data_IF_701773985292
#
_entry.id   IF_701773985292
#
_cell.length_a   1.000
_cell.length_b   1.000
_cell.length_c   1.000
_cell.angle_alpha   90.00
_cell.angle_beta   90.00
_cell.angle_gamma   90.00
#
_symmetry.space_group_name_H-M   'P 1'
#
loop_
_entity.id
_entity.type
_entity.pdbx_description
1 polymer ?
#
# COMPACT_ATOMS: atom_id res chain seq x y z
N UNK A 1 -1.16 5.10 -10.81
CA UNK A 1 0.70 4.61 -10.11
C UNK A 1 0.84 3.38 -9.48
N UNK A 2 1.98 2.93 -9.69
CA UNK A 2 2.09 1.52 -9.48
C UNK A 2 3.06 1.56 -8.18
N UNK A 3 2.38 0.71 -7.42
CA UNK A 3 3.19 0.56 -6.28
C UNK A 3 4.19 -0.44 -5.85
N UNK A 4 5.77 -0.48 -5.50
CA UNK A 4 6.52 -0.85 -5.69
C UNK A 4 7.19 -1.48 -4.90
N UNK A 5 7.39 -2.94 -4.10
CA UNK A 5 7.91 -3.44 -3.48
C UNK A 5 9.24 -3.51 -3.76
N UNK A 6 10.31 -3.72 -2.94
CA UNK A 6 12.23 -3.93 -3.58
C UNK A 6 12.34 -5.22 -2.99
N UNK A 7 12.71 -5.71 -4.29
CA UNK A 7 13.00 -7.22 -4.14
C UNK A 7 14.36 -7.36 -4.28
N UNK A 8 14.67 -8.60 -3.40
CA UNK A 8 16.45 -9.13 -3.62
C UNK A 8 16.89 -9.27 -4.82
N UNK A 9 16.10 -9.66 -5.82
CA UNK A 9 16.83 -10.31 -7.44
C UNK A 9 16.64 -8.70 -8.19
N UNK A 10 17.13 -7.81 -8.42
CA UNK A 10 17.59 -6.50 -8.78
C UNK A 10 17.17 -6.60 -10.36
N UNK A 11 16.91 -8.01 -11.32
CA UNK A 11 16.37 -8.25 -12.38
C UNK A 11 15.06 -8.51 -12.42
N UNK A 12 14.27 -8.85 -11.06
CA UNK A 12 12.85 -8.48 -11.27
C UNK A 12 12.62 -7.21 -10.72
N UNK A 13 13.49 -6.61 -10.31
CA UNK A 13 13.32 -4.68 -9.92
C UNK A 13 13.32 -4.24 -11.48
N UNK A 14 13.93 -4.45 -11.63
CA UNK A 14 14.71 -3.84 -13.73
C UNK A 14 13.45 -4.57 -13.79
N UNK A 15 12.95 -5.22 -14.17
CA UNK A 15 11.70 -6.07 -15.41
C UNK A 15 10.41 -5.20 -14.77
N UNK A 16 10.20 -5.39 -13.55
CA UNK A 16 8.73 -4.39 -13.08
C UNK A 16 8.82 -3.24 -13.19
N UNK A 17 9.83 -2.43 -13.58
CA UNK A 17 10.26 -0.68 -13.64
C UNK A 17 9.54 -1.02 -15.41
N UNK A 18 10.52 -1.55 -16.07
CA UNK A 18 10.22 -1.90 -17.85
C UNK A 18 8.46 -2.00 -18.00
N UNK A 19 8.52 -3.08 -17.43
CA UNK A 19 6.69 -3.48 -17.18
C UNK A 19 5.42 -2.04 -17.20
N UNK A 20 6.25 -1.33 -16.50
CA UNK A 20 5.60 -0.20 -15.40
C UNK A 20 5.35 1.03 -16.63
N UNK A 21 6.46 1.01 -17.57
CA UNK A 21 7.12 2.30 -18.82
C UNK A 21 5.97 1.70 -19.90
N UNK A 22 6.05 -0.13 -20.31
CA UNK A 22 5.05 -0.48 -21.31
C UNK A 22 3.88 0.11 -21.05
N UNK A 23 3.09 -0.61 -19.66
CA UNK A 23 1.85 -0.16 -19.27
C UNK A 23 1.19 1.30 -19.00
N UNK A 24 2.15 2.56 -19.48
CA UNK A 24 2.53 3.63 -19.14
C UNK A 24 1.73 4.23 -18.11
N UNK A 25 2.20 3.71 -16.82
CA UNK A 25 1.86 4.03 -15.65
C UNK A 25 2.36 5.56 -14.88
N UNK A 26 1.83 6.52 -14.90
CA UNK A 26 2.29 7.78 -15.03
C UNK A 26 3.23 8.15 -13.66
N UNK A 27 3.24 7.63 -12.78
CA UNK A 27 3.99 6.98 -11.25
C UNK A 27 4.19 5.88 -10.63
N UNK A 28 5.31 5.80 -9.63
CA UNK A 28 5.96 4.73 -9.54
C UNK A 28 5.89 5.20 -7.95
N UNK A 29 5.51 4.49 -7.12
CA UNK A 29 5.52 4.55 -5.31
C UNK A 29 6.29 3.52 -4.59
N UNK A 30 7.30 3.57 -4.46
CA UNK A 30 8.47 2.59 -3.89
C UNK A 30 8.30 2.91 -1.92
N UNK A 31 7.87 1.31 -1.64
CA UNK A 31 7.18 1.19 -0.62
C UNK A 31 8.78 1.01 0.21
N UNK A 32 8.99 1.99 1.39
CA UNK A 32 10.20 2.16 1.96
C UNK A 32 10.00 1.25 3.60
N UNK A 33 8.77 1.04 3.94
CA UNK A 33 8.59 0.57 5.34
C UNK A 33 8.09 -0.74 5.76
N UNK A 34 8.40 -1.69 4.84
CA UNK A 34 8.19 -3.10 4.34
C UNK A 34 9.35 -3.69 3.97
N UNK A 35 10.82 -3.47 4.42
CA UNK A 35 11.89 -4.80 4.24
C UNK A 35 11.67 -5.74 4.99
N UNK A 36 10.86 -5.93 5.88
CA UNK A 36 10.30 -7.11 6.23
C UNK A 36 8.65 -7.33 6.79
N UNK A 37 8.07 -8.74 6.98
CA UNK A 37 7.05 -8.43 7.65
C UNK A 37 6.25 -8.23 9.12
N UNK A 38 5.42 -7.36 9.05
CA UNK A 38 5.04 -6.55 10.41
C UNK A 38 4.45 -7.52 10.98
N UNK A 39 4.73 -7.63 12.71
CA UNK A 39 3.85 -8.61 13.23
C UNK A 39 1.91 -8.51 13.21
N UNK A 40 1.41 -8.86 12.74
CA UNK A 40 -0.04 -8.85 12.65
C UNK A 40 -0.64 -9.82 13.42
N UNK A 41 -0.76 -9.49 14.93
CA UNK A 41 -1.27 -10.11 16.04
C UNK A 41 -2.43 -11.06 15.88
N UNK A 42 -3.33 -10.34 14.81
CA UNK A 42 -5.08 -10.59 14.81
C UNK A 42 -4.89 -11.44 13.51
N UNK A 43 -3.93 -11.65 12.21
CA UNK A 43 -3.99 -13.25 11.41
C UNK A 43 -3.49 -14.13 12.11
N UNK A 44 -3.08 -13.89 13.51
CA UNK A 44 -2.00 -15.05 13.73
C UNK A 44 -3.64 -15.59 14.72
N UNK A 45 -3.82 -14.80 15.60
CA UNK A 45 -5.36 -15.45 16.81
C UNK A 45 -6.46 -15.76 16.01
N UNK A 46 -6.18 -15.52 14.39
CA UNK A 46 -7.07 -15.88 13.86
C UNK A 46 -7.10 -17.14 12.96
N UNK A 47 -5.91 -17.56 13.23
CA UNK A 47 -5.34 -18.08 11.86
C UNK A 47 -5.58 -18.27 10.47
N UNK A 48 -5.49 -16.99 10.38
CA UNK A 48 -5.47 -16.34 8.64
C UNK A 48 -4.23 -17.04 8.08
N UNK A 49 -4.20 -17.79 7.23
CA UNK A 49 -3.11 -18.11 6.20
C UNK A 49 -3.39 -17.35 4.72
N UNK A 50 -2.27 -17.14 3.58
CA UNK A 50 -2.58 -16.92 2.19
C UNK A 50 -1.81 -18.21 1.55
N UNK A 51 -1.99 -19.17 0.95
CA UNK A 51 -3.47 -19.60 0.80
C UNK A 51 -4.31 -20.05 2.25
N UNK A 52 -5.67 -20.02 2.33
CA UNK A 52 -6.27 -20.03 3.32
C UNK A 52 -6.27 -21.49 4.15
N UNK A 53 -6.01 -21.72 5.37
CA UNK A 53 -6.37 -23.02 6.04
C UNK A 53 -7.80 -23.43 6.10
N UNK A 54 -7.93 -24.28 5.41
CA UNK A 54 -9.86 -24.91 5.63
C UNK A 54 -9.64 -25.88 6.89
N UNK A 55 -10.04 -24.70 8.34
CA UNK A 55 -10.74 -25.74 9.12
C UNK A 55 -11.97 -25.23 9.22
N UNK A 56 -12.60 -26.64 10.32
CA UNK A 56 -13.94 -26.36 10.51
C UNK A 56 -14.40 -25.33 10.64
N UNK A 57 -13.93 -24.27 11.75
CA UNK A 57 -14.65 -22.89 11.55
C UNK A 57 -14.33 -21.94 10.27
N UNK A 58 -13.53 -22.15 9.21
CA UNK A 58 -13.50 -21.63 8.15
C UNK A 58 -14.61 -21.63 7.12
N UNK A 59 -14.68 -23.01 7.19
CA UNK A 59 -16.32 -23.87 6.57
C UNK A 59 -16.94 -23.61 7.00
N UNK A 60 -17.64 -23.46 7.92
CA UNK A 60 -18.72 -22.88 8.85
C UNK A 60 -19.04 -21.26 8.11
N UNK A 61 -17.73 -20.28 8.08
CA UNK A 61 -18.03 -19.43 8.00
C UNK A 61 -18.32 -18.70 6.22
N UNK A 62 -17.65 -19.75 5.37
CA UNK A 62 -18.22 -20.02 4.23
C UNK A 62 -19.42 -20.34 4.18
N UNK A 63 -19.88 -21.12 4.45
CA UNK A 63 -21.24 -21.82 4.73
C UNK A 63 -22.47 -21.06 4.86
N UNK A 64 -22.21 -19.73 5.57
CA UNK A 64 -22.56 -18.67 6.30
C UNK A 64 -22.70 -17.43 5.63
N UNK A 65 -22.13 -18.03 4.54
CA UNK A 65 -21.82 -16.30 3.17
C UNK A 65 -21.77 -16.99 2.10
N UNK A 66 -23.03 -17.41 1.72
CA UNK A 66 -22.58 -18.39 0.10
C UNK A 66 -22.55 -17.00 -0.92
N UNK A 67 -22.95 -16.19 -1.16
CA UNK A 67 -22.62 -15.12 -2.08
C UNK A 67 -20.94 -15.06 -2.27
N UNK A 68 -20.35 -14.54 -0.95
CA UNK A 68 -19.34 -14.67 -1.16
C UNK A 68 -18.43 -15.87 -1.33
N UNK A 69 -19.02 -17.00 -1.15
CA UNK A 69 -18.57 -18.66 -1.87
C UNK A 69 -18.41 -18.26 -3.03
N UNK A 70 -19.71 -18.29 -3.24
CA UNK A 70 -19.96 -18.34 -4.94
C UNK A 70 -19.70 -17.67 -6.08
N UNK A 71 -18.62 -16.24 -5.09
CA UNK A 71 -18.17 -15.50 -5.89
C UNK A 71 -16.69 -15.88 -6.03
N UNK A 72 -16.17 -16.32 -4.98
CA UNK A 72 -15.00 -16.82 -5.62
C UNK A 72 -14.78 -17.87 -5.57
N UNK A 73 -15.66 -19.00 -6.05
CA UNK A 73 -15.51 -20.19 -6.69
C UNK A 73 -15.80 -19.85 -8.17
N UNK A 74 -16.69 -18.91 -8.38
CA UNK A 74 -17.33 -18.22 -9.99
C UNK A 74 -15.84 -17.52 -10.66
N UNK A 75 -14.54 -17.12 -9.87
CA UNK A 75 -13.71 -16.37 -10.61
C UNK A 75 -12.39 -17.35 -10.85
N UNK A 76 -11.72 -16.99 -11.73
CA UNK A 76 -10.09 -17.13 -12.05
C UNK A 76 -9.82 -17.17 -10.40
N UNK A 77 -8.53 -18.09 -10.42
CA UNK A 77 -7.91 -18.34 -9.18
C UNK A 77 -6.69 -17.21 -9.20
N UNK A 78 -6.60 -16.97 -7.43
CA UNK A 78 -6.05 -15.41 -7.31
C UNK A 78 -4.60 -16.32 -7.38
N UNK A 79 -3.31 -15.51 -8.40
CA UNK A 79 -2.39 -15.39 -9.04
C UNK A 79 -1.71 -14.33 -8.73
N UNK A 80 -0.47 -14.57 -8.25
CA UNK A 80 0.39 -12.78 -8.06
C UNK A 80 0.85 -12.95 -9.97
N UNK A 81 0.43 -12.67 -10.32
CA UNK A 81 0.45 -11.93 -12.36
C UNK A 81 2.02 -11.88 -12.37
N UNK A 82 2.37 -10.42 -11.59
CA UNK A 82 3.74 -10.02 -12.00
C UNK A 82 5.03 -10.89 -11.47
N UNK A 83 4.63 -12.13 -10.29
CA UNK A 83 5.46 -12.70 -9.53
C UNK A 83 5.51 -14.48 -10.62
N UNK A 84 4.59 -14.30 -11.60
CA UNK A 84 4.46 -15.80 -11.99
C UNK A 84 5.70 -15.98 -12.77
N UNK A 85 6.77 -15.68 -13.53
CA UNK A 85 7.42 -16.28 -14.40
C UNK A 85 8.71 -16.23 -13.02
N UNK A 86 8.64 -15.45 -11.96
CA UNK A 86 10.10 -15.86 -10.86
C UNK A 86 9.47 -17.12 -10.31
N UNK A 87 8.15 -17.20 -9.87
CA UNK A 87 8.09 -18.54 -8.97
C UNK A 87 8.33 -19.86 -9.88
N UNK A 88 9.73 -20.61 -9.06
CA UNK A 88 10.00 -21.71 -9.54
C UNK A 88 9.22 -22.72 -9.77
N UNK A 89 8.35 -23.45 -11.25
CA UNK A 89 7.45 -24.71 -11.11
C UNK A 89 7.70 -25.83 -10.42
N UNK A 90 7.09 -25.75 -9.48
CA UNK A 90 7.35 -26.59 -8.11
C UNK A 90 7.62 -26.15 -6.46
N UNK A 91 7.84 -25.17 -6.55
CA UNK A 91 7.53 -24.93 -5.41
C UNK A 91 6.38 -25.07 -5.00
N UNK A 92 6.15 -25.60 -3.48
CA UNK A 92 4.61 -25.92 -2.96
C UNK A 92 4.07 -24.69 -3.10
N UNK A 93 2.87 -24.53 -3.50
CA UNK A 93 2.00 -22.84 -3.27
C UNK A 93 1.46 -23.07 -1.83
N UNK A 94 2.31 -23.78 -0.95
CA UNK A 94 1.97 -23.89 0.71
C UNK A 94 3.13 -22.85 1.26
N UNK A 95 3.89 -21.91 0.75
CA UNK A 95 4.43 -20.98 1.35
C UNK A 95 3.47 -19.81 1.61
N UNK A 96 3.26 -19.29 2.66
CA UNK A 96 2.31 -18.13 2.35
C UNK A 96 2.69 -16.98 1.37
N UNK A 97 1.66 -16.37 0.93
CA UNK A 97 2.23 -15.41 0.09
C UNK A 97 2.97 -14.30 1.11
N UNK A 98 2.84 -14.62 2.45
CA UNK A 98 3.51 -13.58 3.84
C UNK A 98 4.89 -14.11 3.73
N UNK A 99 4.81 -15.24 3.71
CA UNK A 99 6.37 -15.68 3.77
C UNK A 99 7.32 -15.49 2.72
N UNK A 100 6.52 -15.72 1.63
CA UNK A 100 7.05 -15.55 -0.07
C UNK A 100 7.33 -13.99 -0.17
N UNK A 101 6.49 -13.03 0.10
CA UNK A 101 6.89 -11.56 0.34
C UNK A 101 7.67 -11.20 1.55
N UNK A 102 8.40 -12.40 2.32
CA UNK A 102 8.94 -11.73 3.66
C UNK A 102 10.47 -12.32 2.76
N UNK A 103 10.58 -13.40 2.64
CA UNK A 103 12.02 -13.89 1.62
C UNK A 103 12.15 -13.21 0.44
N UNK A 104 11.43 -12.83 -0.58
CA UNK A 104 12.09 -11.56 -1.83
C UNK A 104 12.31 -10.53 -1.22
N UNK A 105 11.53 -9.92 -0.57
CA UNK A 105 12.25 -8.03 -0.10
C UNK A 105 13.55 -8.21 0.64
N UNK A 106 14.04 -6.90 0.18
CA UNK A 106 15.11 -6.86 0.29
C UNK A 106 15.54 -6.14 1.83
N UNK A 107 16.40 -6.62 2.64
CA UNK A 107 15.94 -5.98 3.75
C UNK A 107 17.30 -5.25 3.99
N UNK A 108 17.97 -4.81 3.07
CA UNK A 108 19.39 -4.63 3.04
C UNK A 108 19.22 -3.10 2.40
N UNK A 109 18.12 -2.90 1.55
CA UNK A 109 17.58 -1.63 0.79
C UNK A 109 18.07 -0.47 1.67
N UNK A 110 18.99 0.19 0.54
CA UNK A 110 19.39 1.45 0.87
C UNK A 110 18.62 2.92 0.33
N UNK A 111 19.22 3.93 0.71
CA UNK A 111 18.90 5.11 -0.31
C UNK A 111 19.76 5.11 -1.91
N UNK A 112 20.63 4.88 -2.13
CA UNK A 112 20.95 4.08 -2.78
C UNK A 112 20.64 3.24 -4.11
N UNK A 113 19.80 2.41 -3.37
CA UNK A 113 18.78 1.50 -4.27
C UNK A 113 17.89 2.73 -4.96
N UNK A 114 16.85 3.20 -3.95
CA UNK A 114 15.95 4.23 -4.25
C UNK A 114 16.30 5.19 -5.45
N UNK A 115 17.78 5.61 -5.16
CA UNK A 115 17.85 6.54 -5.80
C UNK A 115 17.83 6.02 -7.40
N UNK A 116 18.87 5.00 -7.71
CA UNK A 116 18.61 4.18 -8.93
C UNK A 116 17.68 3.49 -9.46
N UNK A 117 16.77 3.66 -8.53
CA UNK A 117 15.17 2.99 -9.19
C UNK A 117 15.04 4.08 -9.76
N UNK A 118 14.91 5.39 -9.28
CA UNK A 118 14.51 6.70 -9.68
C UNK A 118 15.09 7.01 -10.61
N UNK A 119 16.13 7.04 -10.93
CA UNK A 119 16.80 7.47 -11.85
C UNK A 119 16.58 6.18 -13.30
N UNK A 120 16.49 4.89 -12.91
CA UNK A 120 15.86 4.15 -14.25
C UNK A 120 14.58 4.05 -14.32
N UNK A 121 13.58 4.28 -13.79
CA UNK A 121 11.97 5.44 -13.91
C UNK A 121 12.13 6.60 -14.65
N UNK A 122 12.54 7.45 -14.04
CA UNK A 122 12.80 8.44 -15.14
C UNK A 122 11.52 9.63 -15.21
N UNK A 123 10.33 9.09 -14.50
CA UNK A 123 9.10 9.55 -14.51
C UNK A 123 8.60 9.98 -12.75
N UNK A 124 7.47 10.20 -11.93
CA UNK A 124 7.05 10.89 -10.68
C UNK A 124 7.32 9.30 -10.35
N UNK A 125 7.90 9.80 -9.10
CA UNK A 125 8.41 9.19 -8.35
C UNK A 125 8.53 9.11 -6.68
N UNK A 126 7.60 8.52 -6.15
CA UNK A 126 7.01 8.33 -4.63
C UNK A 126 7.65 7.67 -3.61
N UNK A 127 8.13 8.09 -2.62
CA UNK A 127 8.57 6.98 -1.59
C UNK A 127 7.28 7.37 -0.58
N UNK A 128 6.87 5.65 -0.51
CA UNK A 128 5.95 5.61 0.43
C UNK A 128 6.56 5.06 2.20
N UNK A 129 6.18 5.43 3.23
CA UNK A 129 6.83 5.14 4.81
C UNK A 129 7.43 6.18 4.86
N UNK A 130 7.86 7.08 4.85
CA UNK A 130 8.42 8.28 5.20
C UNK A 130 7.32 8.82 6.45
N UNK A 131 8.17 8.98 7.11
CA UNK A 131 7.53 8.84 8.65
C UNK A 131 8.27 10.06 9.58
N UNK A 132 9.64 10.46 9.00
CA UNK A 132 10.69 11.36 9.76
C UNK A 132 11.03 12.51 8.35
N UNK A 133 11.21 13.92 9.41
CA UNK A 133 11.63 15.06 8.78
C UNK A 133 12.83 14.88 7.91
N UNK A 134 13.83 14.24 8.64
CA UNK A 134 15.09 13.72 8.20
C UNK A 134 15.10 12.88 6.65
N UNK A 135 14.17 11.74 6.72
CA UNK A 135 13.96 10.85 5.55
C UNK A 135 13.04 11.58 4.64
N UNK A 136 12.56 12.87 4.95
CA UNK A 136 11.70 13.43 3.99
C UNK A 136 12.78 14.49 3.36
N UNK A 137 13.81 14.74 3.91
CA UNK A 137 14.97 15.97 3.29
C UNK A 137 15.88 15.32 2.18
N UNK A 138 15.91 13.50 2.49
CA UNK A 138 16.68 12.54 2.04
C UNK A 138 16.09 12.43 0.56
N UNK A 139 14.69 12.15 0.76
CA UNK A 139 13.69 11.92 -0.54
C UNK A 139 13.82 12.97 -1.71
N UNK A 140 14.06 14.24 -1.08
CA UNK A 140 14.01 15.23 -1.65
C UNK A 140 15.53 15.16 -2.20
N UNK A 141 16.17 14.73 -1.66
CA UNK A 141 18.06 14.93 -1.84
C UNK A 141 18.22 13.86 -3.41
N UNK A 142 17.35 12.51 -2.99
CA UNK A 142 17.64 11.88 -4.31
C UNK A 142 16.72 12.34 -5.21
N UNK A 143 15.81 13.48 -5.41
CA UNK A 143 15.08 13.78 -6.58
C UNK A 143 14.34 12.57 -6.40
N UNK A 144 13.41 12.66 -5.54
CA UNK A 144 11.70 11.84 -5.27
C UNK A 144 10.80 13.08 -5.52
N UNK A 145 9.72 12.75 -6.37
CA UNK A 145 8.81 13.94 -6.45
C UNK A 145 7.98 13.92 -5.67
N UNK A 146 7.59 13.04 -5.08
CA UNK A 146 6.74 12.96 -3.70
C UNK A 146 6.77 11.89 -2.97
N UNK A 147 5.87 12.52 -1.76
CA UNK A 147 6.30 11.11 -0.26
C UNK A 147 4.87 10.86 -0.10
N UNK A 148 4.59 10.02 0.59
CA UNK A 148 3.59 9.68 1.24
C UNK A 148 4.29 9.06 2.95
N UNK A 149 3.58 10.13 3.69
CA UNK A 149 3.87 10.11 5.06
C UNK A 149 2.82 8.60 5.47
N UNK A 150 3.13 7.75 5.97
CA UNK A 150 2.69 6.67 6.05
C UNK A 150 3.20 5.48 6.98
N UNK A 151 2.54 5.04 7.88
CA UNK A 151 2.77 3.74 9.26
C UNK A 151 2.37 2.26 8.56
N UNK A 152 1.60 1.99 7.21
CA UNK A 152 1.46 1.18 6.71
C UNK A 152 -0.30 1.07 7.18
N UNK A 153 -1.23 1.91 7.96
CA UNK A 153 -1.66 1.69 8.44
C UNK A 153 -1.69 1.35 9.93
N UNK A 154 -0.50 1.41 10.38
CA UNK A 154 -0.01 0.69 12.02
C UNK A 154 -0.02 -1.28 11.67
N UNK A 155 0.41 -1.43 10.66
CA UNK A 155 0.72 -3.10 10.27
C UNK A 155 2.13 -3.44 10.00
N UNK A 156 2.82 -2.36 9.77
CA UNK A 156 4.55 -2.54 10.19
C UNK A 156 5.59 -2.38 11.75
N UNK A 157 5.79 -1.47 11.76
CA UNK A 157 6.01 -0.58 13.16
C UNK A 157 5.02 -0.64 14.19
N UNK A 158 4.62 -1.76 15.21
CA UNK A 158 3.72 -0.97 16.42
C UNK A 158 4.02 0.23 16.77
N UNK A 159 3.51 0.83 17.59
CA UNK A 159 3.82 2.31 18.27
C UNK A 159 4.22 3.09 17.58
N UNK A 160 4.12 3.40 16.23
CA UNK A 160 4.50 4.63 15.43
C UNK A 160 3.78 5.53 15.65
N UNK A 161 4.08 6.53 15.35
CA UNK A 161 3.66 8.08 15.29
C UNK A 161 2.10 7.97 14.53
N UNK A 162 1.16 8.64 14.14
CA UNK A 162 0.28 8.55 13.24
C UNK A 162 0.69 9.35 12.39
N UNK A 163 0.23 8.92 11.39
CA UNK A 163 1.25 9.69 9.70
C UNK A 163 0.78 11.01 10.18
N UNK A 164 -0.72 11.38 10.35
CA UNK A 164 -1.65 12.83 10.77
C UNK A 164 -0.47 13.33 11.66
N UNK A 165 0.11 12.93 12.60
CA UNK A 165 0.54 13.87 14.02
C UNK A 165 2.03 13.87 13.23
N UNK A 166 2.77 13.53 12.10
CA UNK A 166 3.79 13.93 11.68
C UNK A 166 4.01 14.85 10.76
N UNK A 167 2.34 14.60 9.77
CA UNK A 167 2.09 15.29 8.66
C UNK A 167 2.49 17.38 8.65
N UNK A 168 2.28 17.86 9.75
CA UNK A 168 2.64 19.13 10.04
C UNK A 168 4.12 19.50 9.63
N UNK A 169 4.98 18.90 10.62
CA UNK A 169 6.24 18.60 10.80
C UNK A 169 7.06 18.27 9.33
N UNK A 170 6.62 17.42 8.59
CA UNK A 170 6.81 17.32 7.23
C UNK A 170 6.97 18.01 6.40
N UNK A 171 5.81 18.74 6.09
CA UNK A 171 5.08 19.79 5.21
C UNK A 171 5.89 20.59 5.35
N UNK A 172 6.13 21.56 6.83
CA UNK A 172 7.04 22.29 7.33
C UNK A 172 8.39 22.65 6.28
N UNK A 173 9.29 21.24 6.36
CA UNK A 173 10.35 20.87 6.18
C UNK A 173 10.69 20.71 4.54
N UNK A 174 9.64 20.06 4.16
CA UNK A 174 9.73 19.66 2.33
C UNK A 174 8.41 20.11 1.28
N UNK A 175 7.21 20.83 1.93
CA UNK A 175 6.18 20.66 1.28
C UNK A 175 6.55 21.75 -0.11
N UNK A 176 7.49 22.62 0.10
CA UNK A 176 7.89 23.54 -1.29
C UNK A 176 8.40 22.96 -2.17
N UNK A 177 9.03 22.13 -2.11
CA UNK A 177 9.83 21.01 -2.41
C UNK A 177 9.35 19.92 -3.21
N UNK A 178 8.88 19.04 -2.58
CA UNK A 178 8.14 17.87 -3.31
C UNK A 178 6.58 17.71 -2.89
N UNK A 179 5.27 17.22 -3.29
CA UNK A 179 4.50 16.66 -3.14
C UNK A 179 4.18 15.77 -1.77
N UNK A 180 3.79 16.22 -1.16
CA UNK A 180 3.24 15.46 0.30
C UNK A 180 1.99 14.57 0.08
N UNK A 181 1.97 13.54 0.22
CA UNK A 181 0.37 12.96 0.90
C UNK A 181 0.74 12.11 1.92
N UNK A 182 -1.07 12.73 2.63
CA UNK A 182 -1.15 11.57 3.89
C UNK A 182 -2.10 10.49 3.77
N UNK A 183 -1.19 9.20 4.09
CA UNK A 183 -1.69 7.75 4.08
C UNK A 183 -1.64 7.26 5.22
N UNK A 184 -3.11 7.00 5.42
CA UNK A 184 -3.17 6.31 6.90
C UNK A 184 -4.56 7.13 8.01
N UNK A 185 -5.61 6.38 8.35
CA UNK A 185 -6.55 6.75 8.90
C UNK A 185 -7.77 7.74 8.38
N UNK A 186 -7.39 7.59 7.06
CA UNK A 186 -8.68 8.20 6.10
C UNK A 186 -9.78 7.48 5.82
N UNK A 187 -10.94 8.35 6.88
CA UNK A 187 -12.10 7.36 6.62
C UNK A 187 -13.61 8.12 6.52
N UNK A 188 -13.02 9.63 6.45
CA UNK A 188 -14.54 10.65 6.46
C UNK A 188 -13.74 12.07 5.56
N UNK A 189 -14.69 12.59 5.05
CA UNK A 189 -14.53 14.13 4.59
C UNK A 189 -13.48 14.51 5.01
N UNK A 190 -13.87 14.76 6.62
CA UNK A 190 -13.11 15.64 7.51
C UNK A 190 -12.01 15.57 7.50
N UNK A 191 -11.18 13.86 7.76
CA UNK A 191 -10.06 13.55 7.38
C UNK A 191 -9.25 14.02 6.46
N UNK A 192 -9.90 14.27 5.10
CA UNK A 192 -9.27 14.70 4.04
C UNK A 192 -9.03 16.41 4.13
N UNK A 193 -9.99 17.14 4.51
CA UNK A 193 -10.24 18.39 4.77
C UNK A 193 -8.96 19.18 5.61
N UNK A 194 -8.98 18.11 6.85
CA UNK A 194 -7.84 18.27 7.77
C UNK A 194 -6.55 17.82 7.14
N UNK A 195 -6.00 17.06 6.42
CA UNK A 195 -4.57 17.05 5.58
C UNK A 195 -4.63 17.62 4.90
N UNK A 196 -5.36 18.08 4.29
CA UNK A 196 -5.26 19.22 3.22
C UNK A 196 -4.60 21.34 3.60
N UNK A 197 -5.74 20.94 4.94
CA UNK A 197 -5.14 22.39 5.44
C UNK A 197 -4.17 22.44 6.03
N UNK A 198 -3.79 20.85 6.34
CA UNK A 198 -2.19 21.10 7.03
C UNK A 198 -1.13 21.38 5.74
N UNK A 199 -1.70 21.03 4.91
CA UNK A 199 -0.84 21.14 3.41
C UNK A 199 -0.19 20.03 2.70
N UNK A 200 -0.91 19.17 3.24
CA UNK A 200 -1.03 17.68 1.93
C UNK A 200 -1.47 18.38 0.89
N UNK A 201 -0.97 17.82 -0.50
CA UNK A 201 -1.32 17.76 -1.45
C UNK A 201 -2.63 16.60 -2.16
N UNK A 202 -2.52 15.62 -1.26
CA UNK A 202 -3.57 14.40 -1.41
C UNK A 202 -3.94 13.54 -0.29
N UNK A 203 -4.65 12.76 0.05
CA UNK A 203 -5.01 11.56 0.60
C UNK A 203 -4.79 10.35 0.19
N UNK A 204 -4.32 9.10 1.04
CA UNK A 204 -4.30 7.79 0.46
C UNK A 204 -5.27 7.32 1.29
N UNK A 205 -6.34 6.10 1.04
CA UNK A 205 -6.76 5.48 1.76
C UNK A 205 -7.22 3.83 1.51
N UNK A 206 -6.90 2.98 2.21
CA UNK A 206 -6.72 1.58 2.50
C UNK A 206 -7.55 0.76 2.17
N UNK A 207 -7.83 0.62 3.80
CA UNK A 207 -8.78 0.10 3.93
C UNK A 207 -10.45 0.59 4.25
N UNK A 208 -10.02 1.73 3.76
CA UNK A 208 -11.25 2.57 3.44
C UNK A 208 -12.06 1.96 2.57
N UNK A 209 -11.69 1.55 1.07
CA UNK A 209 -12.24 1.11 -0.26
C UNK A 209 -12.21 -0.38 0.43
N UNK A 210 -11.25 -1.33 1.07
CA UNK A 210 -10.91 -2.16 0.84
C UNK A 210 -12.36 -3.28 1.60
N UNK A 211 -13.12 -2.18 2.65
CA UNK A 211 -13.79 -2.92 3.66
C UNK A 211 -15.19 -2.96 2.72
N UNK A 212 -15.24 -1.66 1.92
CA UNK A 212 -16.75 -1.23 0.87
C UNK A 212 -16.56 -2.46 -0.12
N UNK A 213 -15.49 -2.82 -1.04
CA UNK A 213 -15.37 -3.73 -1.83
C UNK A 213 -15.30 -5.34 -1.17
N UNK A 214 -15.27 -5.56 0.03
CA UNK A 214 -15.39 -6.82 0.62
C UNK A 214 -16.71 -6.99 0.91
N UNK A 215 -17.87 -5.90 1.41
CA UNK A 215 -18.91 -6.09 2.08
C UNK A 215 -20.10 -5.80 0.36
N UNK A 216 -19.65 -4.92 -0.60
CA UNK A 216 -20.91 -5.39 -1.73
C UNK A 216 -20.23 -4.96 -3.31
N UNK A 217 -18.84 -5.52 -2.97
CA UNK A 217 -17.54 -5.26 -4.50
C UNK A 217 -17.73 -3.88 -5.10
N UNK A 218 -18.46 -3.95 -6.43
CA UNK A 218 -17.93 -2.53 -7.03
C UNK A 218 -18.90 -1.50 -6.61
N UNK A 219 -20.18 -2.08 -6.46
CA UNK A 219 -21.10 -0.94 -5.82
C UNK A 219 -21.20 -0.08 -4.43
N UNK A 220 -20.33 -1.27 -3.68
CA UNK A 220 -19.38 -1.13 -2.76
C UNK A 220 -18.45 0.09 -2.56
N UNK A 221 -17.64 0.21 -3.04
CA UNK A 221 -16.56 1.09 -3.50
C UNK A 221 -17.77 2.17 -4.55
N UNK A 222 -17.79 2.02 -5.39
CA UNK A 222 -18.66 3.65 -5.73
C UNK A 222 -19.21 4.22 -4.32
N UNK A 223 -20.37 3.24 -3.71
CA UNK A 223 -20.94 3.93 -2.48
C UNK A 223 -19.64 4.67 -1.63
N UNK A 224 -18.73 4.35 -1.28
CA UNK A 224 -18.22 4.67 -0.51
C UNK A 224 -17.45 5.77 -0.73
N UNK A 225 -17.17 6.21 -2.10
CA UNK A 225 -15.93 7.09 -2.89
C UNK A 225 -17.50 8.69 -2.71
N UNK A 226 -18.81 8.08 -3.25
CA UNK A 226 -19.59 8.99 -3.21
C UNK A 226 -20.07 9.85 -2.29
N UNK A 227 -20.11 8.59 -0.70
CA UNK A 227 -20.33 9.01 0.49
C UNK A 227 -19.23 10.23 0.83
N UNK A 228 -17.65 9.66 0.37
CA UNK A 228 -16.44 10.12 0.82
C UNK A 228 -16.60 11.83 -0.01
N UNK A 229 -17.19 11.72 -1.32
CA UNK A 229 -17.14 13.41 -1.90
C UNK A 229 -18.31 14.03 -1.16
N UNK A 230 -19.75 13.65 -1.21
CA UNK A 230 -20.68 14.20 -0.38
C UNK A 230 -20.01 14.81 1.05
N UNK A 231 -19.58 13.91 1.91
CA UNK A 231 -18.98 14.60 3.22
C UNK A 231 -17.74 15.38 2.84
N UNK A 232 -16.99 15.89 2.15
CA UNK A 232 -16.17 16.94 1.74
C UNK A 232 -16.88 18.42 1.67
N UNK A 233 -17.88 17.94 0.27
CA UNK A 233 -18.86 18.57 -0.12
C UNK A 233 -19.65 19.62 0.51
N UNK A 234 -19.87 18.70 1.64
CA UNK A 234 -20.87 19.65 3.15
C UNK A 234 -20.26 19.78 3.86
N UNK A 235 -19.04 19.22 4.34
CA UNK A 235 -18.14 19.94 5.69
C UNK A 235 -17.25 21.39 4.86
N UNK A 236 -17.28 21.26 3.38
CA UNK A 236 -16.08 22.56 3.46
C UNK A 236 -17.51 23.64 3.39
N UNK A 237 -18.49 23.75 3.28
CA UNK A 237 -19.92 24.89 3.77
C UNK A 237 -19.90 25.09 5.12
N UNK A 238 -19.32 24.07 6.13
CA UNK A 238 -19.51 24.49 7.18
C UNK A 238 -18.34 24.85 8.12
#
# INVERSE_FOLDING_TARGET
MFQFYFHKDRGLNDNMVDKCKEANFDAIALTVDTITGGNRERDLKTGFTSPPRLTLSSLISFALHPMWAINYFSHEKFELSQLKDYIKQGSNLAISVGDYFSSMLDQNMDWKDAEKLRAKWGGQFCLKGIMSVSDAKKAVDIGATSIMVSNHGGRQLDGSRSPFDQLADIVDAVGDKIDVICDGGIRRGTHVLKALSVGAKACSGGRFYLYALAAAGQSGVEKAILNMKTEIERDMKL
#
